data_IF_721663874211
#
_entry.id   IF_721663874211
#
_cell.length_a   1.000
_cell.length_b   1.000
_cell.length_c   1.000
_cell.angle_alpha   90.00
_cell.angle_beta   90.00
_cell.angle_gamma   90.00
#
_symmetry.space_group_name_H-M   'P 1'
#
loop_
_entity.id
_entity.type
_entity.pdbx_description
1 polymer ?
#
# COMPACT_ATOMS: atom_id res chain seq x y z
N UNK A 1 -5.93 39.68 -13.43
CA UNK A 1 -5.96 38.21 -12.78
C UNK A 1 -7.12 37.13 -13.32
N UNK A 2 -7.83 37.69 -14.73
CA UNK A 2 -8.33 36.50 -15.06
C UNK A 2 -7.42 36.08 -16.63
N UNK A 3 -6.63 36.99 -16.91
CA UNK A 3 -5.81 36.22 -18.38
C UNK A 3 -4.37 35.25 -17.61
N UNK A 4 -3.63 35.26 -16.39
CA UNK A 4 -3.53 34.35 -15.59
C UNK A 4 -3.90 32.78 -15.45
N UNK A 5 -5.66 32.76 -15.44
CA UNK A 5 -6.27 31.77 -15.07
C UNK A 5 -6.47 31.25 -16.72
N UNK A 6 -6.44 31.98 -17.53
CA UNK A 6 -6.69 31.18 -18.84
C UNK A 6 -5.66 30.44 -19.46
N UNK A 7 -4.84 31.05 -19.53
CA UNK A 7 -3.10 30.43 -19.60
C UNK A 7 -2.74 29.50 -19.02
N UNK A 8 -3.87 29.37 -17.73
CA UNK A 8 -3.21 27.77 -16.80
C UNK A 8 -4.15 26.82 -17.40
N UNK A 9 -5.66 27.27 -17.36
CA UNK A 9 -6.67 26.25 -18.54
C UNK A 9 -5.95 25.78 -20.00
N UNK A 10 -5.60 26.35 -20.83
CA UNK A 10 -4.83 25.90 -22.17
C UNK A 10 -3.45 24.96 -21.71
N UNK A 11 -2.59 25.32 -20.60
CA UNK A 11 -1.45 24.40 -20.60
C UNK A 11 -1.94 23.47 -20.37
N UNK A 12 -3.35 23.30 -19.62
CA UNK A 12 -3.93 21.82 -18.57
C UNK A 12 -4.56 20.69 -20.20
N UNK A 13 -5.03 21.43 -21.07
CA UNK A 13 -5.43 20.87 -21.97
C UNK A 13 -4.59 20.28 -22.89
N UNK A 14 -3.51 21.09 -22.85
CA UNK A 14 -2.14 20.21 -23.98
C UNK A 14 -1.25 19.36 -22.70
N UNK A 15 -1.54 19.36 -21.87
CA UNK A 15 -0.72 18.01 -20.96
C UNK A 15 -1.66 16.87 -21.06
N UNK A 16 -2.89 16.82 -21.13
CA UNK A 16 -3.68 15.83 -21.46
C UNK A 16 -3.28 14.72 -22.42
N UNK A 17 -3.21 15.60 -23.33
CA UNK A 17 -2.84 15.00 -25.12
C UNK A 17 -1.37 14.47 -25.54
N UNK A 18 -0.70 15.11 -24.32
CA UNK A 18 0.61 14.09 -24.38
C UNK A 18 1.35 12.77 -23.62
N UNK A 19 0.26 12.79 -23.01
CA UNK A 19 0.55 11.44 -22.30
C UNK A 19 -0.38 10.44 -22.56
N UNK A 20 -0.50 10.33 -23.98
CA UNK A 20 -1.58 8.93 -23.84
C UNK A 20 -0.61 7.86 -24.72
N UNK A 21 0.87 8.00 -24.59
CA UNK A 21 2.02 7.06 -24.74
C UNK A 21 3.07 6.87 -23.69
N UNK A 22 2.49 7.20 -22.62
CA UNK A 22 3.84 6.89 -21.26
C UNK A 22 2.98 6.47 -20.17
N UNK A 23 3.89 5.42 -19.35
CA UNK A 23 3.46 4.84 -18.11
C UNK A 23 2.69 6.62 -17.29
N UNK A 24 1.91 5.60 -16.29
CA UNK A 24 1.21 6.59 -15.16
C UNK A 24 1.56 7.61 -14.48
N UNK A 25 3.15 6.33 -14.09
CA UNK A 25 3.86 6.95 -13.74
C UNK A 25 5.24 7.03 -13.60
N UNK A 26 5.16 7.45 -14.84
CA UNK A 26 6.44 7.71 -15.37
C UNK A 26 7.05 8.89 -14.94
N UNK A 27 8.36 8.54 -14.68
CA UNK A 27 9.56 9.68 -14.09
C UNK A 27 8.82 9.91 -12.08
N UNK A 28 8.11 8.90 -12.01
CA UNK A 28 8.01 9.04 -10.43
C UNK A 28 9.22 8.08 -9.66
N UNK A 29 9.96 8.54 -9.06
CA UNK A 29 10.40 7.36 -7.93
C UNK A 29 9.64 7.15 -6.60
N UNK A 30 9.35 5.47 -6.63
CA UNK A 30 8.08 5.02 -5.23
C UNK A 30 9.00 3.81 -4.34
N UNK A 31 8.83 4.46 -2.91
CA UNK A 31 9.16 3.12 -2.17
C UNK A 31 7.90 2.34 -1.70
N UNK A 32 8.54 1.09 -2.11
CA UNK A 32 7.24 0.09 -1.98
C UNK A 32 7.68 -0.64 -0.22
N UNK A 33 7.42 -0.45 0.53
CA UNK A 33 7.39 -1.09 2.39
C UNK A 33 6.45 -2.30 1.97
N UNK A 34 6.91 -3.51 2.46
CA UNK A 34 6.67 -4.53 2.42
C UNK A 34 5.99 -5.58 1.27
N UNK A 35 7.37 -5.27 0.10
CA UNK A 35 7.08 -5.66 -1.10
C UNK A 35 7.69 -6.88 -1.36
N UNK A 36 7.87 -7.77 -0.45
CA UNK A 36 8.55 -9.24 -0.70
C UNK A 36 7.03 -10.22 -1.04
N UNK A 37 7.28 -11.20 -1.92
CA UNK A 37 6.72 -12.32 -1.89
C UNK A 37 6.77 -13.54 -0.97
N UNK A 38 5.72 -13.59 -0.21
CA UNK A 38 5.51 -14.89 0.49
C UNK A 38 5.11 -16.10 -0.47
N UNK A 39 5.86 -17.28 0.16
CA UNK A 39 5.63 -18.57 -0.93
C UNK A 39 4.14 -18.86 -1.11
N UNK A 40 3.52 -19.21 -2.03
CA UNK A 40 1.86 -19.48 -2.35
C UNK A 40 1.94 -19.59 -3.92
N UNK A 41 1.16 -19.98 -3.84
CA UNK A 41 0.34 -20.01 -5.71
C UNK A 41 0.09 -18.47 -6.43
N UNK A 42 -0.70 -17.66 -5.28
CA UNK A 42 -0.81 -17.14 -5.83
C UNK A 42 0.21 -15.51 -5.48
N UNK A 43 0.05 -13.99 -6.00
CA UNK A 43 0.78 -13.08 -5.97
C UNK A 43 0.48 -11.95 -4.61
N UNK A 44 1.51 -11.79 -4.03
CA UNK A 44 0.79 -11.06 -2.56
C UNK A 44 0.79 -9.16 -2.81
N UNK A 45 0.04 -8.64 -2.34
CA UNK A 45 -0.10 -7.07 -2.79
C UNK A 45 0.80 -6.18 -2.96
N UNK A 46 2.12 -6.85 -2.37
CA UNK A 46 3.19 -5.78 -2.35
C UNK A 46 4.11 -5.90 -3.63
N UNK A 47 4.49 -7.07 -3.99
CA UNK A 47 4.82 -7.87 -5.07
C UNK A 47 3.96 -7.11 -6.50
N UNK A 48 2.57 -7.60 -6.38
CA UNK A 48 1.57 -6.75 -7.63
C UNK A 48 1.71 -5.24 -7.54
N UNK A 49 1.97 -4.61 -6.63
CA UNK A 49 2.26 -3.06 -6.67
C UNK A 49 3.41 -2.92 -7.02
N UNK A 50 4.32 -3.59 -6.42
CA UNK A 50 5.87 -3.09 -7.14
C UNK A 50 5.41 -3.41 -8.17
N UNK A 51 5.26 -4.80 -8.95
CA UNK A 51 5.29 -4.66 -10.68
C UNK A 51 4.07 -4.04 -11.75
N UNK A 52 2.84 -3.76 -10.84
CA UNK A 52 2.09 -2.60 -11.85
C UNK A 52 2.76 -1.22 -11.79
N UNK A 53 3.85 -0.54 -10.67
CA UNK A 53 4.43 0.59 -10.68
C UNK A 53 5.55 0.64 -11.66
N UNK A 54 6.36 -0.80 -11.67
CA UNK A 54 6.91 -0.50 -12.87
C UNK A 54 7.08 -0.80 -14.17
N UNK A 55 5.23 -1.64 -14.90
CA UNK A 55 4.59 -1.66 -15.63
C UNK A 55 4.41 -0.11 -16.39
N UNK A 56 3.79 0.84 -15.13
CA UNK A 56 4.00 2.14 -15.24
C UNK A 56 4.82 3.14 -15.23
N UNK A 57 6.09 2.48 -15.25
CA UNK A 57 7.19 3.75 -15.20
C UNK A 57 7.85 3.87 -14.47
N UNK A 58 7.36 3.29 -13.50
CA UNK A 58 8.21 4.31 -12.22
C UNK A 58 9.81 3.65 -11.44
N UNK A 59 10.41 4.18 -11.13
CA UNK A 59 11.93 4.07 -10.32
C UNK A 59 11.27 3.09 -9.34
N UNK A 60 12.10 1.98 -8.68
CA UNK A 60 11.21 1.74 -7.84
C UNK A 60 12.58 1.64 -6.62
N UNK A 61 12.13 1.75 -5.10
CA UNK A 61 13.32 1.07 -4.49
C UNK A 61 12.26 -0.05 -3.20
N UNK A 62 12.26 -1.21 -3.60
CA UNK A 62 11.40 -2.28 -2.73
C UNK A 62 12.22 -2.27 -1.53
N UNK A 63 11.34 -2.41 -0.59
CA UNK A 63 12.00 -2.40 1.43
C UNK A 63 11.00 -3.59 1.59
N UNK A 64 11.79 -4.61 2.49
CA UNK A 64 11.26 -5.61 3.25
C UNK A 64 12.28 -6.12 3.85
N UNK A 65 12.11 -6.79 4.80
CA UNK A 65 12.76 -7.38 6.21
C UNK A 65 13.15 -8.79 5.35
N UNK A 66 12.46 -9.38 4.71
CA UNK A 66 12.53 -10.77 4.47
C UNK A 66 13.75 -10.60 2.79
N UNK A 67 14.99 -10.60 2.41
CA UNK A 67 16.19 -10.81 1.33
C UNK A 67 15.76 -11.52 0.10
N UNK A 68 14.81 -12.90 0.50
CA UNK A 68 14.53 -13.90 -0.29
C UNK A 68 13.44 -13.63 -1.01
N UNK A 69 12.35 -12.75 -0.03
CA UNK A 69 10.89 -12.61 -0.73
C UNK A 69 10.95 -11.33 -1.16
N UNK A 70 11.93 -10.41 -0.95
CA UNK A 70 12.00 -9.53 -1.77
C UNK A 70 13.09 -9.55 -3.29
N UNK A 71 13.98 -10.29 -3.13
CA UNK A 71 14.42 -10.49 -4.33
C UNK A 71 13.70 -11.49 -5.82
N UNK A 72 12.73 -12.18 -4.98
CA UNK A 72 11.77 -12.81 -6.36
C UNK A 72 10.59 -11.61 -6.41
N UNK A 73 10.61 -10.34 -6.07
CA UNK A 73 9.74 -9.66 -6.32
C UNK A 73 11.06 -8.74 -7.32
N UNK A 74 12.03 -8.35 -7.02
CA UNK A 74 12.68 -8.00 -7.68
C UNK A 74 13.61 -8.67 -9.16
N UNK A 75 13.48 -9.67 -8.95
CA UNK A 75 13.59 -10.24 -10.47
C UNK A 75 12.31 -10.26 -11.33
N UNK A 76 11.16 -10.53 -10.51
CA UNK A 76 9.86 -10.06 -11.41
C UNK A 76 9.59 -8.43 -11.41
N UNK A 77 10.40 -8.06 -11.47
CA UNK A 77 10.37 -6.46 -11.57
C UNK A 77 11.33 -6.05 -12.80
N UNK A 78 12.25 -6.07 -12.75
CA UNK A 78 13.33 -6.69 -13.55
C UNK A 78 12.46 -6.37 -15.39
N UNK A 79 12.00 -7.80 -15.55
CA UNK A 79 11.36 -7.90 -16.94
C UNK A 79 10.90 -6.54 -17.69
N UNK A 80 10.56 -5.13 -16.38
CA UNK A 80 9.56 -4.29 -17.34
C UNK A 80 10.39 -3.19 -17.60
N UNK A 81 11.92 -3.31 -17.31
CA UNK A 81 13.30 -2.19 -17.73
C UNK A 81 13.13 -1.12 -17.21
N UNK A 82 12.41 -0.80 -16.19
CA UNK A 82 12.52 0.07 -14.69
C UNK A 82 13.87 0.13 -14.32
N UNK A 83 14.08 1.03 -13.47
CA UNK A 83 15.19 1.35 -12.37
C UNK A 83 14.66 0.96 -11.02
N UNK A 84 15.11 -0.69 -10.50
CA UNK A 84 15.11 -1.27 -9.42
C UNK A 84 15.83 -1.27 -9.00
N UNK A 85 15.69 -0.86 -7.18
CA UNK A 85 16.59 -1.54 -6.29
C UNK A 85 16.38 -1.72 -5.12
N UNK A 86 17.09 -2.65 -3.99
CA UNK A 86 16.40 -3.23 -3.05
C UNK A 86 17.12 -3.01 -1.77
N UNK A 87 16.16 -2.76 -0.58
CA UNK A 87 16.85 -2.29 0.91
C UNK A 87 16.31 -3.50 2.00
N UNK A 88 16.95 -3.74 2.60
CA UNK A 88 16.60 -5.13 3.59
C UNK A 88 16.35 -3.90 4.95
N UNK A 89 14.92 -3.88 5.62
CA UNK A 89 14.69 -2.99 6.60
C UNK A 89 13.83 -3.26 7.36
N UNK A 90 13.66 -3.61 8.76
CA UNK A 90 12.19 -3.62 9.63
C UNK A 90 12.00 -1.99 9.77
N UNK A 91 11.03 -2.11 9.56
CA UNK A 91 10.02 -0.80 9.89
C UNK A 91 9.65 -0.64 11.43
N UNK A 92 9.50 -1.70 12.26
CA UNK A 92 9.67 -1.77 13.63
C UNK A 92 10.58 -0.84 14.42
N UNK A 93 11.76 -0.59 13.61
CA UNK A 93 12.68 0.40 14.18
C UNK A 93 12.78 1.33 13.39
N UNK A 94 13.21 3.01 14.01
CA UNK A 94 12.89 4.02 13.70
C UNK A 94 14.65 4.33 12.48
N UNK A 95 15.34 3.63 13.11
CA UNK A 95 16.44 4.46 12.39
C UNK A 95 16.91 3.22 11.02
N UNK A 96 16.20 2.30 10.57
CA UNK A 96 15.66 1.35 9.68
C UNK A 96 14.70 2.65 8.66
N UNK A 97 13.97 2.58 9.15
CA UNK A 97 12.58 3.63 8.79
C UNK A 97 13.49 5.05 8.20
N UNK A 98 14.20 5.46 8.51
CA UNK A 98 14.92 6.80 8.24
C UNK A 98 16.17 6.34 7.20
N UNK A 99 16.73 5.02 6.87
CA UNK A 99 17.85 4.72 6.16
C UNK A 99 16.95 4.39 5.10
N UNK A 100 15.25 4.11 4.97
CA UNK A 100 14.69 3.73 3.73
C UNK A 100 14.63 5.39 2.75
N UNK A 101 14.05 6.47 3.84
CA UNK A 101 14.03 7.31 2.80
C UNK A 101 15.16 7.97 2.61
N UNK A 102 16.61 8.22 3.15
CA UNK A 102 17.63 8.01 3.15
C UNK A 102 18.23 7.59 1.76
N UNK A 103 18.23 6.41 1.54
CA UNK A 103 18.74 5.06 0.56
C UNK A 103 17.70 5.96 -0.80
N UNK A 104 16.50 6.10 -0.69
CA UNK A 104 15.74 6.52 -1.93
C UNK A 104 16.84 7.77 -2.32
N UNK A 105 16.78 8.75 -1.43
CA UNK A 105 17.17 10.14 -2.07
C UNK A 105 18.89 10.01 -2.27
N UNK A 106 19.68 8.78 -2.06
CA UNK A 106 20.97 9.02 -2.16
C UNK A 106 21.29 8.35 -4.08
N UNK A 107 20.06 7.30 -3.73
CA UNK A 107 19.76 6.52 -5.03
C UNK A 107 19.18 7.12 -5.94
N UNK A 108 18.30 7.94 -5.79
CA UNK A 108 17.27 8.29 -7.13
C UNK A 108 17.09 10.12 -7.05
N UNK A 109 18.09 10.55 -5.84
CA UNK A 109 17.83 12.25 -5.95
C UNK A 109 16.11 12.78 -5.58
N UNK A 110 15.30 11.58 -5.40
CA UNK A 110 13.86 12.22 -5.08
C UNK A 110 13.01 11.27 -4.46
N UNK A 111 12.07 11.52 -3.96
CA UNK A 111 10.49 10.44 -3.79
C UNK A 111 9.31 11.29 -4.02
N UNK A 112 8.86 10.46 -4.84
CA UNK A 112 7.46 11.15 -5.39
C UNK A 112 6.38 9.87 -4.81
N UNK A 113 6.41 8.54 -4.27
CA UNK A 113 5.30 7.95 -4.04
C UNK A 113 6.12 7.03 -2.53
N UNK A 114 5.45 7.14 -1.60
CA UNK A 114 5.53 5.90 -0.18
C UNK A 114 4.08 5.05 -0.18
N UNK A 115 4.72 4.08 -0.92
CA UNK A 115 3.99 2.98 -0.42
C UNK A 115 3.76 1.93 0.25
N UNK A 116 2.64 2.16 1.68
CA UNK A 116 2.90 1.22 2.64
C UNK A 116 1.90 0.08 2.98
N UNK A 117 2.60 -1.16 2.56
CA UNK A 117 2.19 -2.01 2.67
C UNK A 117 1.70 -3.25 3.90
N UNK A 118 3.13 -2.86 4.66
CA UNK A 118 2.95 -3.90 5.81
C UNK A 118 1.81 -3.86 6.35
N UNK A 119 1.81 -5.14 7.14
CA UNK A 119 1.03 -5.78 8.06
C UNK A 119 0.61 -7.14 8.36
N UNK A 120 0.58 -7.59 9.53
CA UNK A 120 0.17 -8.38 10.54
C UNK A 120 -1.08 -8.57 11.66
N UNK A 121 -1.50 -10.18 11.27
CA UNK A 121 -2.60 -10.26 12.28
C UNK A 121 -2.20 -11.66 13.12
N UNK A 122 -0.75 -12.34 12.93
CA UNK A 122 -0.14 -13.40 13.70
C UNK A 122 -0.51 -13.32 15.37
N UNK A 123 -1.22 -13.79 15.78
CA UNK A 123 -1.27 -13.83 17.47
C UNK A 123 -2.38 -13.18 17.62
N UNK A 124 -3.14 -12.24 17.01
CA UNK A 124 -4.73 -11.88 17.38
C UNK A 124 -5.22 -12.98 17.50
N UNK A 125 -6.26 -12.39 18.95
CA UNK A 125 -7.20 -13.71 19.69
C UNK A 125 -8.22 -12.51 19.99
N UNK A 126 -9.33 -13.45 20.45
CA UNK A 126 -10.54 -12.30 21.15
C UNK A 126 -10.10 -11.84 22.73
N UNK A 127 -10.86 -10.35 22.99
CA UNK A 127 -9.77 -9.21 24.05
C UNK A 127 -9.63 -10.11 25.07
N UNK A 128 -10.10 -11.23 25.42
CA UNK A 128 -10.08 -12.06 26.57
C UNK A 128 -8.48 -12.99 26.88
N UNK A 129 -8.26 -13.59 25.71
CA UNK A 129 -7.77 -14.40 25.20
C UNK A 129 -6.14 -13.80 24.46
N UNK A 130 -6.15 -12.34 24.57
CA UNK A 130 -5.33 -11.37 23.76
C UNK A 130 -3.72 -11.52 24.73
N UNK A 131 -3.05 -12.07 24.23
CA UNK A 131 -1.40 -11.55 24.85
C UNK A 131 -1.23 -10.56 24.62
N UNK A 132 -0.98 -9.42 25.47
CA UNK A 132 -0.59 -8.31 25.54
C UNK A 132 0.80 -7.92 24.25
N UNK A 133 1.78 -8.88 24.80
CA UNK A 133 3.05 -9.33 23.60
C UNK A 133 2.51 -9.04 22.46
N UNK A 134 1.24 -9.84 22.09
CA UNK A 134 1.42 -10.19 20.53
C UNK A 134 0.12 -8.71 19.77
N UNK A 135 -0.42 -8.11 21.36
CA UNK A 135 -1.03 -6.38 20.93
C UNK A 135 0.12 -5.80 20.39
N UNK A 136 0.97 -5.77 21.51
CA UNK A 136 2.25 -4.56 20.97
C UNK A 136 2.97 -5.13 19.68
N UNK A 137 3.31 -6.31 19.22
CA UNK A 137 4.19 -6.40 17.89
C UNK A 137 3.18 -6.33 16.78
N UNK A 138 1.85 -6.45 16.65
CA UNK A 138 0.85 -6.20 16.12
C UNK A 138 0.91 -4.46 15.87
N UNK A 139 0.50 -3.89 17.15
CA UNK A 139 0.34 -2.23 16.75
C UNK A 139 1.61 -1.90 16.50
N UNK A 140 3.00 -1.91 17.25
CA UNK A 140 4.18 -2.06 16.40
C UNK A 140 4.03 -1.93 14.78
N UNK A 141 3.91 -2.93 14.32
CA UNK A 141 4.36 -3.55 12.60
C UNK A 141 3.36 -2.54 12.18
N UNK A 142 2.20 -2.87 12.46
CA UNK A 142 1.07 -2.27 11.40
C UNK A 142 0.52 -0.77 11.50
N UNK A 143 1.15 0.26 12.43
CA UNK A 143 0.61 1.50 12.89
C UNK A 143 1.80 2.42 12.86
N UNK A 144 3.01 1.92 14.01
CA UNK A 144 4.14 2.69 14.59
C UNK A 144 4.90 2.93 13.57
N UNK A 145 5.27 1.47 12.77
CA UNK A 145 6.36 1.24 11.75
C UNK A 145 5.81 2.23 10.10
N UNK A 146 4.21 1.64 10.25
CA UNK A 146 4.09 3.03 8.90
C UNK A 146 3.76 3.91 8.94
N UNK A 147 3.94 4.62 10.71
CA UNK A 147 4.32 6.20 11.31
C UNK A 147 5.32 6.27 10.55
N UNK A 148 6.02 5.34 11.28
CA UNK A 148 7.70 6.11 11.09
C UNK A 148 8.06 6.08 9.99
N UNK A 149 7.79 5.22 8.76
CA UNK A 149 7.88 5.52 7.52
C UNK A 149 7.59 6.50 7.12
N UNK A 150 5.89 7.28 7.06
CA UNK A 150 5.83 8.53 6.88
C UNK A 150 6.54 9.77 7.16
N UNK A 151 6.80 9.63 8.77
CA UNK A 151 7.45 10.44 9.65
C UNK A 151 8.97 10.67 8.94
N UNK A 152 9.32 9.60 8.12
CA UNK A 152 11.18 9.83 7.26
C UNK A 152 11.23 10.83 5.87
N UNK A 153 9.63 10.06 5.18
CA UNK A 153 9.63 10.65 4.07
C UNK A 153 9.34 12.07 3.81
N UNK A 154 7.93 12.14 4.71
CA UNK A 154 7.19 13.58 4.92
C UNK A 154 8.05 15.04 4.46
N UNK A 155 9.46 15.49 5.36
CA UNK A 155 10.18 15.75 5.17
C UNK A 155 10.98 16.17 3.45
N UNK A 156 10.76 15.53 2.57
CA UNK A 156 11.34 15.42 1.58
C UNK A 156 10.25 15.80 0.64
N UNK A 157 9.23 15.02 0.83
CA UNK A 157 8.08 15.59 -0.10
C UNK A 157 7.62 16.90 0.50
N UNK A 158 7.77 17.65 1.51
CA UNK A 158 7.68 18.77 2.23
C UNK A 158 8.30 19.50 1.28
N UNK A 159 9.51 19.51 0.89
CA UNK A 159 10.64 20.04 0.43
C UNK A 159 10.86 20.07 -1.35
N UNK A 160 10.27 19.09 -1.92
CA UNK A 160 9.90 19.14 -3.05
C UNK A 160 8.20 19.25 -2.91
N UNK A 161 7.52 20.06 -2.76
CA UNK A 161 6.22 20.56 -2.56
C UNK A 161 4.88 19.78 -3.18
N UNK A 162 5.89 18.44 -3.06
CA UNK A 162 4.84 17.28 -3.95
C UNK A 162 5.02 16.00 -3.36
N UNK A 163 3.91 15.32 -3.45
CA UNK A 163 4.00 13.69 -2.96
C UNK A 163 2.87 13.08 -2.79
N UNK A 164 2.54 11.74 -2.79
CA UNK A 164 1.83 10.65 -2.79
C UNK A 164 1.85 9.84 -1.52
N UNK A 165 1.27 9.78 -0.56
CA UNK A 165 0.99 7.98 0.21
C UNK A 165 -0.02 7.47 -0.11
N UNK A 166 0.26 6.14 -0.13
CA UNK A 166 -1.00 5.24 -0.10
C UNK A 166 -0.46 3.76 0.29
N UNK A 167 -1.21 4.06 1.92
CA UNK A 167 -1.23 3.45 2.76
C UNK A 167 -2.11 2.09 2.54
N UNK A 168 -1.80 0.72 2.72
CA UNK A 168 -2.52 -0.25 2.92
C UNK A 168 -3.44 -0.40 3.97
N UNK A 169 -4.73 -0.45 4.42
CA UNK A 169 -5.57 -0.34 5.46
C UNK A 169 -6.19 -2.06 5.14
N UNK A 170 -7.34 -1.89 5.88
CA UNK A 170 -8.65 -3.12 5.32
C UNK A 170 -9.41 -2.82 5.71
N UNK A 171 -10.90 -3.51 4.81
CA UNK A 171 -12.25 -3.41 5.44
C UNK A 171 -12.23 -3.94 7.36
N UNK A 172 -11.61 -4.88 7.37
CA UNK A 172 -11.75 -5.33 8.81
C UNK A 172 -11.67 -4.21 9.85
N UNK A 173 -11.11 -2.45 9.18
CA UNK A 173 -11.01 -1.46 10.22
C UNK A 173 -12.79 -0.89 10.49
N UNK A 174 -13.55 -1.69 9.47
CA UNK A 174 -14.97 -0.83 9.51
C UNK A 174 -15.82 -1.89 9.70
N UNK A 175 -14.91 -3.27 9.31
CA UNK A 175 -16.27 -4.09 9.81
C UNK A 175 -16.03 -4.95 11.43
N UNK A 176 -16.83 -5.81 11.98
CA UNK A 176 -16.89 -6.55 13.18
C UNK A 176 -16.46 -7.52 12.83
N UNK A 177 -14.87 -8.13 13.14
CA UNK A 177 -14.29 -9.25 12.73
C UNK A 177 -13.72 -9.58 13.91
N UNK A 178 -13.61 -11.05 14.87
CA UNK A 178 -13.23 -11.26 15.34
C UNK A 178 -11.58 -11.52 15.69
N UNK A 179 -10.95 -10.52 15.19
CA UNK A 179 -9.42 -9.64 15.26
C UNK A 179 -9.40 -8.58 16.11
N UNK A 180 -8.95 -8.37 16.91
CA UNK A 180 -9.06 -7.34 17.79
C UNK A 180 -7.90 -5.98 17.75
N UNK A 181 -6.49 -6.53 17.88
CA UNK A 181 -5.59 -5.80 17.50
C UNK A 181 -5.44 -5.47 16.10
N UNK A 182 -5.52 -6.39 14.90
CA UNK A 182 -5.41 -5.85 13.75
C UNK A 182 -6.42 -5.05 13.29
N UNK A 183 -7.75 -5.04 13.60
CA UNK A 183 -9.12 -4.18 13.20
C UNK A 183 -7.95 -2.71 13.94
N UNK A 184 -8.06 -2.72 15.20
CA UNK A 184 -7.74 -1.12 16.19
C UNK A 184 -6.21 -0.60 14.84
N UNK A 185 -5.48 -1.53 14.81
CA UNK A 185 -4.47 -1.21 14.31
C UNK A 185 -5.06 -0.34 12.79
N UNK A 186 -5.28 -0.89 11.98
CA UNK A 186 -5.65 -0.46 10.62
C UNK A 186 -6.98 0.87 10.44
N UNK A 187 -7.87 0.31 11.87
CA UNK A 187 -8.84 2.04 12.06
C UNK A 187 -7.87 2.93 12.85
N UNK A 188 -6.58 2.81 13.10
CA UNK A 188 -5.86 4.10 13.69
C UNK A 188 -5.23 4.47 12.51
N UNK A 189 -4.50 3.58 10.91
CA UNK A 189 -4.08 3.89 9.90
C UNK A 189 -4.68 4.42 8.83
N UNK A 190 -6.22 4.26 9.18
CA UNK A 190 -7.60 5.20 8.83
C UNK A 190 -7.47 6.45 9.19
N UNK A 191 -7.23 6.57 10.33
CA UNK A 191 -7.38 8.29 10.61
C UNK A 191 -5.96 9.21 10.53
N UNK A 192 -4.58 7.96 10.90
CA UNK A 192 -3.13 8.62 10.78
C UNK A 192 -3.51 9.29 9.34
N UNK A 193 -3.55 8.49 7.88
CA UNK A 193 -3.55 8.62 6.69
C UNK A 193 -4.87 10.14 6.68
N UNK A 194 -6.00 10.15 7.34
CA UNK A 194 -6.71 11.28 7.35
C UNK A 194 -5.90 12.43 7.48
N UNK A 195 -5.21 12.31 8.46
CA UNK A 195 -4.38 13.25 9.40
C UNK A 195 -3.46 13.99 8.79
N UNK A 196 -2.26 12.81 7.74
CA UNK A 196 -1.47 13.46 6.89
C UNK A 196 -1.96 14.32 5.96
N UNK A 197 -3.35 13.61 5.39
CA UNK A 197 -3.37 14.58 3.81
C UNK A 197 -3.52 15.68 4.37
N UNK A 198 -4.51 16.12 5.21
CA UNK A 198 -5.34 17.77 5.91
C UNK A 198 -3.85 18.36 6.21
N UNK A 199 -2.72 17.93 7.20
CA UNK A 199 -1.78 18.88 7.56
C UNK A 199 -1.08 18.88 6.33
N UNK A 200 -0.70 18.35 5.20
CA UNK A 200 0.23 18.41 4.42
C UNK A 200 -0.14 18.93 2.99
N UNK A 201 -1.48 19.04 3.30
CA UNK A 201 -2.50 19.61 1.44
C UNK A 201 -1.89 20.40 1.05
N UNK A 202 -1.19 21.70 2.01
CA UNK A 202 -1.17 23.09 1.46
C UNK A 202 0.39 22.85 0.89
N UNK A 203 1.00 21.87 1.28
CA UNK A 203 1.91 21.46 0.30
C UNK A 203 2.36 20.48 -1.17
N UNK A 204 0.73 20.35 -1.67
CA UNK A 204 1.09 19.49 -2.73
C UNK A 204 1.14 18.13 -2.63
N UNK A 205 1.00 17.78 -1.03
CA UNK A 205 1.05 16.29 -0.45
C UNK A 205 -0.46 15.79 -0.62
N UNK A 206 -0.72 14.05 -0.74
CA UNK A 206 -1.78 13.63 -0.85
C UNK A 206 -1.28 12.55 -0.34
N UNK A 207 -2.27 11.96 0.46
CA UNK A 207 -2.21 10.76 1.42
C UNK A 207 -3.66 9.93 1.58
N UNK A 208 -3.48 8.82 0.87
CA UNK A 208 -5.07 7.82 1.01
C UNK A 208 -4.86 6.53 1.44
N UNK A 209 -5.90 5.82 1.92
CA UNK A 209 -5.87 4.58 2.43
C UNK A 209 -6.71 3.32 1.20
N UNK A 210 -6.35 2.30 0.84
CA UNK A 210 -6.82 1.38 0.43
C UNK A 210 -6.98 0.62 1.47
N UNK A 211 -8.55 -0.07 1.45
CA UNK A 211 -9.22 -1.25 2.40
C UNK A 211 -9.09 -2.24 1.91
N UNK A 212 -8.06 -3.40 1.08
CA UNK A 212 -8.94 -4.35 0.80
C UNK A 212 -9.48 -5.42 1.54
N UNK A 213 -10.71 -6.11 1.00
CA UNK A 213 -11.50 -6.95 1.71
C UNK A 213 -11.04 -8.53 1.93
N UNK A 214 -11.96 -9.43 1.00
CA UNK A 214 -11.02 -10.63 1.03
C UNK A 214 -10.32 -10.87 -0.29
N UNK A 215 -9.27 -10.95 -0.59
CA UNK A 215 -8.02 -10.96 -1.63
C UNK A 215 -7.09 -12.22 -1.47
N UNK A 216 -7.13 -12.73 -2.53
CA UNK A 216 -6.60 -14.41 -2.78
C UNK A 216 -5.27 -13.98 -2.86
N UNK A 217 -4.28 -13.78 -1.51
CA UNK A 217 -3.25 -13.70 -1.51
C UNK A 217 -2.21 -14.97 -0.68
N UNK A 218 -1.24 -15.15 -0.55
CA UNK A 218 -0.23 -15.95 -0.06
C UNK A 218 -0.64 -15.94 1.52
N UNK A 219 -0.83 -14.92 1.74
CA UNK A 219 -0.91 -14.38 3.36
C UNK A 219 -2.14 -14.98 3.91
N UNK A 220 -3.40 -14.87 2.88
CA UNK A 220 -4.92 -14.68 3.50
C UNK A 220 -5.21 -16.11 3.01
N UNK A 221 -4.41 -17.14 2.15
CA UNK A 221 -4.90 -18.52 1.60
C UNK A 221 -3.76 -19.82 2.68
N UNK A 222 -2.04 -19.45 2.43
CA UNK A 222 -1.22 -20.65 2.60
C UNK A 222 -1.70 -20.66 4.31
N UNK A 223 -1.71 -19.44 5.06
CA UNK A 223 -1.49 -19.40 6.33
C UNK A 223 -2.91 -20.18 7.01
N UNK A 224 -4.15 -19.95 6.66
CA UNK A 224 -5.04 -20.50 7.19
C UNK A 224 -5.48 -22.10 6.79
N UNK A 225 -5.15 -22.38 5.15
CA UNK A 225 -5.33 -23.58 5.06
C UNK A 225 -4.08 -24.91 6.36
N UNK A 226 -2.52 -24.20 6.61
CA UNK A 226 -1.97 -24.69 7.00
C UNK A 226 -2.33 -24.41 8.78
N UNK A 227 -2.94 -23.88 9.19
CA UNK A 227 -3.62 -23.10 10.64
C UNK A 227 -4.94 -24.51 11.35
N UNK A 228 -5.77 -24.55 9.83
CA UNK A 228 -7.04 -25.35 9.53
C UNK A 228 -7.14 -26.77 9.67
N UNK A 229 -5.98 -27.48 8.73
CA UNK A 229 -5.40 -28.67 7.98
C UNK A 229 -6.51 -28.88 7.26
N UNK A 230 -7.06 -27.24 6.60
CA UNK A 230 -7.65 -28.21 5.27
C UNK A 230 -6.89 -27.35 3.89
N UNK A 231 -7.63 -27.90 2.75
CA UNK A 231 -7.41 -27.45 1.72
C UNK A 231 -7.23 -26.24 1.14
N UNK A 232 -6.62 -25.20 0.39
CA UNK A 232 -6.65 -23.97 -0.06
C UNK A 232 -7.80 -23.86 -0.74
N UNK A 233 -8.23 -24.65 -1.65
CA UNK A 233 -9.97 -24.83 -2.15
C UNK A 233 -10.86 -24.16 -1.58
N UNK A 234 -10.60 -24.99 0.05
CA UNK A 234 -11.61 -24.93 1.01
C UNK A 234 -11.94 -23.81 1.47
N UNK A 235 -10.60 -23.14 1.60
CA UNK A 235 -10.30 -21.46 2.24
C UNK A 235 -10.85 -20.66 1.35
N UNK A 236 -10.72 -21.19 0.05
CA UNK A 236 -11.10 -19.70 -0.99
C UNK A 236 -12.53 -20.14 -1.06
N UNK A 237 -13.04 -21.24 -1.25
CA UNK A 237 -14.61 -21.50 -1.19
C UNK A 237 -15.34 -20.89 0.02
N UNK A 238 -14.89 -20.86 0.78
CA UNK A 238 -15.52 -20.36 2.57
C UNK A 238 -15.39 -18.76 2.21
N UNK A 239 -14.23 -18.26 1.65
CA UNK A 239 -14.22 -16.72 1.54
C UNK A 239 -14.83 -16.20 0.50
N UNK A 240 -14.75 -16.97 -1.14
CA UNK A 240 -16.00 -16.29 -1.86
C UNK A 240 -17.77 -16.01 -1.62
N UNK A 241 -17.86 -17.21 -0.86
CA UNK A 241 -19.56 -17.42 -0.25
C UNK A 241 -19.61 -15.95 0.24
N UNK A 242 -18.59 -15.34 1.26
CA UNK A 242 -18.91 -13.80 1.48
C UNK A 242 -18.70 -12.82 0.76
N UNK A 243 -18.37 -12.74 -0.17
CA UNK A 243 -18.39 -11.75 -0.57
C UNK A 243 -19.79 -11.50 -1.91
N UNK A 244 -19.95 -10.54 -1.90
CA UNK A 244 -21.59 -9.93 -2.66
C UNK A 244 -20.90 -10.27 -4.36
N UNK A 245 -20.08 -9.98 -4.89
CA UNK A 245 -19.65 -9.96 -6.38
C UNK A 245 -19.35 -11.81 -6.74
N UNK A 246 -19.38 -12.68 -5.36
CA UNK A 246 -19.17 -14.21 -5.68
C UNK A 246 -18.12 -14.84 -6.00
N UNK A 247 -16.62 -13.71 -5.85
CA UNK A 247 -15.34 -13.77 -5.90
C UNK A 247 -14.53 -13.31 -5.20
N UNK A 248 -13.21 -13.32 -4.31
CA UNK A 248 -12.37 -12.84 -3.96
C UNK A 248 -11.84 -11.74 -5.13
N UNK A 249 -11.08 -10.88 -4.40
CA UNK A 249 -10.57 -10.11 -5.52
C UNK A 249 -8.86 -10.55 -5.39
N UNK A 250 -8.20 -10.74 -6.18
CA UNK A 250 -6.66 -10.87 -6.74
C UNK A 250 -5.53 -9.16 -6.11
N UNK A 251 -4.68 -9.83 -5.64
CA UNK A 251 -3.56 -8.32 -5.44
C UNK A 251 -3.01 -7.83 -6.74
N UNK A 252 -3.73 -8.13 -7.92
CA UNK A 252 -3.70 -6.84 -8.96
C UNK A 252 -5.01 -5.80 -8.81
N UNK A 253 -6.81 -6.04 -8.21
CA UNK A 253 -6.84 -5.17 -7.54
C UNK A 253 -6.77 -4.07 -7.04
N UNK A 254 -6.11 -4.41 -5.92
CA UNK A 254 -5.53 -3.51 -4.84
C UNK A 254 -4.11 -2.97 -5.24
N UNK A 255 -3.40 -3.40 -6.25
CA UNK A 255 -2.09 -3.04 -7.01
C UNK A 255 -2.77 -1.86 -8.01
N UNK A 256 -3.42 -1.84 -8.99
CA UNK A 256 -4.49 -0.98 -9.85
C UNK A 256 -4.85 -0.01 -8.55
N UNK A 257 -5.60 -0.05 -8.29
CA UNK A 257 -6.21 1.14 -7.37
C UNK A 257 -5.18 1.76 -6.94
N UNK A 258 -3.73 1.54 -6.91
CA UNK A 258 -2.77 1.71 -5.81
C UNK A 258 -1.96 2.93 -6.84
N UNK A 259 -1.97 2.34 -8.09
CA UNK A 259 -1.74 3.07 -9.50
C UNK A 259 -2.38 4.25 -9.42
N UNK A 260 -3.41 4.23 -9.81
CA UNK A 260 -4.60 5.24 -9.79
C UNK A 260 -4.31 6.13 -8.78
N UNK A 261 -4.30 6.22 -7.45
CA UNK A 261 -4.47 7.35 -6.41
C UNK A 261 -2.70 7.48 -6.17
N UNK A 262 -1.65 6.67 -6.78
CA UNK A 262 -0.49 7.62 -6.91
C UNK A 262 -0.29 8.39 -8.39
N UNK A 263 -0.78 7.83 -9.08
CA UNK A 263 -0.84 8.67 -10.34
C UNK A 263 -1.42 10.17 -10.56
N UNK A 264 -1.12 11.04 -10.82
CA UNK A 264 -1.59 12.27 -11.46
C UNK A 264 -3.31 12.49 -12.00
N UNK A 265 -3.72 11.31 -12.24
CA UNK A 265 -5.22 11.12 -12.48
C UNK A 265 -5.77 11.66 -11.15
N UNK A 266 -5.18 10.77 -9.93
CA UNK A 266 -5.87 11.26 -8.47
C UNK A 266 -5.23 12.41 -7.77
N UNK A 267 -5.26 13.34 -8.92
CA UNK A 267 -4.65 14.93 -8.13
C UNK A 267 -5.17 15.53 -7.18
N UNK A 268 -6.47 15.53 -7.24
CA UNK A 268 -7.68 16.28 -6.50
C UNK A 268 -8.33 15.10 -5.37
N UNK A 269 -7.32 14.35 -5.24
CA UNK A 269 -8.00 12.81 -4.25
C UNK A 269 -7.23 12.54 -3.75
N UNK A 270 -7.40 13.44 -1.89
CA UNK A 270 -6.41 13.41 -0.62
C UNK A 270 -7.97 12.81 0.56
N UNK A 271 -6.73 12.20 1.36
CA UNK A 271 -7.81 11.83 2.80
C UNK A 271 -9.08 10.90 2.79
N UNK A 272 -8.90 10.30 1.32
CA UNK A 272 -9.99 9.31 1.34
C UNK A 272 -9.57 7.69 1.57
N UNK A 273 -10.66 6.79 1.91
CA UNK A 273 -10.89 5.61 2.46
C UNK A 273 -11.27 4.48 0.95
N UNK A 274 -10.70 4.45 0.46
CA UNK A 274 -10.95 2.86 -0.78
C UNK A 274 -11.16 1.64 -0.94
N UNK A 275 -13.01 1.24 0.33
CA UNK A 275 -12.36 -0.01 -0.39
C UNK A 275 -12.41 -0.59 -1.59
N UNK A 276 -11.95 -1.81 -1.53
CA UNK A 276 -11.21 -2.93 -2.75
C UNK A 276 -11.96 -4.43 -2.63
N UNK A 277 -13.25 -4.16 -2.32
CA UNK A 277 -13.55 -5.49 -1.54
C UNK A 277 -14.92 -6.32 -2.32
N UNK A 278 -15.40 -6.27 -3.07
CA UNK A 278 -16.36 -6.96 -4.41
C UNK A 278 -17.72 -6.92 -3.55
N UNK A 279 -18.23 -5.33 -2.48
CA UNK A 279 -19.17 -4.86 -1.95
C UNK A 279 -19.55 -5.29 -0.63
N UNK A 280 -18.45 -6.10 -0.20
CA UNK A 280 -18.26 -6.69 1.61
C UNK A 280 -18.93 -6.07 2.77
N UNK A 281 -18.60 -4.47 2.68
CA UNK A 281 -18.59 -3.62 3.41
C UNK A 281 -20.34 -3.12 3.36
N UNK A 282 -20.71 -3.21 2.00
CA UNK A 282 -22.39 -2.58 2.21
C UNK A 282 -22.94 -4.21 2.12
N UNK A 283 -22.60 -4.89 2.01
CA UNK A 283 -23.03 -6.30 2.43
C UNK A 283 -24.26 -6.14 3.21
N UNK A 284 -25.52 -6.19 3.27
CA UNK A 284 -26.85 -6.45 4.48
C UNK A 284 -26.67 -7.63 4.68
N UNK A 285 -26.93 -8.06 5.78
CA UNK A 285 -26.96 -9.35 6.33
C UNK A 285 -28.00 -10.12 6.48
#
# INVERSE_FOLDING_TARGET
MLASRRAQSENFHDRQKMTMNKGRLEAKVAIIVGAGQQPGDTVGNGRASAERFAQEGATLLLVDINEAWVQDTYQAVQQYGGKVSVLLADITREEDCKAIAQTCMDRYGRIDILHNNVGRSTGDRKTVDLEVAAWDAIMDMNLKGMFMTCKHVLPYFIAQRSGCIVNISSTASMAARPTLTYKTSKGAVNTMTQHIAMENAAFGIRANAILPGLIDTPMAIERRARERGVSRDVVRAEREALVPMGCMGTAWDVANTAVFLASDEARYITGVLIPVDGGLLVKRG
#
